data_IF_648744862417
#
_entry.id   IF_648744862417
#
_cell.length_a   1.000
_cell.length_b   1.000
_cell.length_c   1.000
_cell.angle_alpha   90.00
_cell.angle_beta   90.00
_cell.angle_gamma   90.00
#
_symmetry.space_group_name_H-M   'P 1'
#
loop_
_entity.id
_entity.type
_entity.pdbx_description
1 polymer ?
#
# COMPACT_ATOMS: atom_id res chain seq x y z
N UNK A 1 -16.21 -21.94 51.42
CA UNK A 1 -14.48 -21.06 51.68
C UNK A 1 -14.85 -20.00 50.80
N UNK A 2 -15.20 -18.63 51.40
CA UNK A 2 -15.13 -17.31 50.15
C UNK A 2 -13.53 -17.85 49.52
N UNK A 3 -13.52 -17.68 48.42
CA UNK A 3 -12.38 -17.81 47.24
C UNK A 3 -11.77 -15.94 47.56
N UNK A 4 -10.71 -16.18 47.94
CA UNK A 4 -10.32 -14.83 48.68
C UNK A 4 -9.02 -14.34 47.40
N UNK A 5 -9.56 -15.09 46.29
CA UNK A 5 -8.72 -14.00 45.29
C UNK A 5 -9.55 -13.14 44.12
N UNK A 6 -9.18 -11.97 43.84
CA UNK A 6 -10.09 -11.11 42.94
C UNK A 6 -9.81 -11.45 41.73
N UNK A 7 -10.34 -12.59 40.90
CA UNK A 7 -10.68 -12.75 39.85
C UNK A 7 -11.50 -12.09 39.09
N UNK A 8 -10.79 -11.82 37.96
CA UNK A 8 -11.96 -11.19 36.80
C UNK A 8 -13.02 -11.30 36.54
N UNK A 9 -14.11 -10.98 36.52
CA UNK A 9 -15.89 -11.28 36.24
C UNK A 9 -15.76 -11.72 34.68
N UNK A 10 -16.90 -12.10 34.13
CA UNK A 10 -16.97 -12.61 32.87
C UNK A 10 -16.86 -11.34 32.03
N UNK A 11 -17.54 -10.37 32.40
CA UNK A 11 -17.73 -8.72 31.49
C UNK A 11 -16.17 -8.47 31.08
N UNK A 12 -15.19 -8.66 32.12
CA UNK A 12 -14.05 -7.86 32.35
C UNK A 12 -13.11 -8.57 31.15
N UNK A 13 -13.35 -9.86 31.60
CA UNK A 13 -12.70 -10.89 30.88
C UNK A 13 -12.93 -10.99 29.14
N UNK A 14 -14.15 -10.59 29.00
CA UNK A 14 -14.49 -10.25 27.42
C UNK A 14 -14.08 -9.36 27.00
N UNK A 15 -13.69 -8.11 27.82
CA UNK A 15 -13.63 -7.08 27.22
C UNK A 15 -12.16 -6.85 26.99
N UNK A 16 -11.29 -7.51 27.99
CA UNK A 16 -9.99 -7.68 27.39
C UNK A 16 -9.80 -8.61 26.73
N UNK A 17 -10.39 -9.47 25.80
CA UNK A 17 -9.96 -10.33 24.51
C UNK A 17 -10.60 -9.26 23.25
N UNK A 18 -11.78 -8.66 23.55
CA UNK A 18 -12.55 -8.03 22.65
C UNK A 18 -11.32 -6.82 21.74
N UNK A 19 -10.55 -5.96 23.12
CA UNK A 19 -9.89 -5.29 23.03
C UNK A 19 -8.38 -5.69 22.38
N UNK A 20 -8.02 -6.82 22.45
CA UNK A 20 -7.18 -7.77 22.21
C UNK A 20 -7.46 -8.19 20.74
N UNK A 21 -8.27 -7.99 20.23
CA UNK A 21 -8.93 -8.70 18.86
C UNK A 21 -8.54 -10.23 18.90
N UNK A 22 -8.84 -10.40 20.22
CA UNK A 22 -8.44 -11.93 20.51
C UNK A 22 -6.93 -12.68 19.85
N UNK A 23 -6.18 -11.47 19.92
CA UNK A 23 -4.70 -11.56 19.77
C UNK A 23 -4.06 -11.73 21.35
N UNK A 24 -2.60 -12.75 20.86
CA UNK A 24 -2.20 -12.48 22.40
C UNK A 24 -1.12 -11.03 22.35
N UNK A 25 -1.83 -10.25 23.40
CA UNK A 25 -0.48 -9.14 23.71
C UNK A 25 0.78 -9.64 23.31
N UNK A 26 1.63 -10.60 23.85
CA UNK A 26 2.41 -10.45 23.73
C UNK A 26 3.13 -11.10 22.20
N UNK A 27 3.02 -12.54 22.07
CA UNK A 27 3.30 -13.09 20.86
C UNK A 27 2.57 -12.56 19.73
N UNK A 28 1.54 -12.20 19.69
CA UNK A 28 0.20 -11.79 18.81
C UNK A 28 -0.24 -12.93 17.86
N UNK A 29 -0.32 -14.21 18.35
CA UNK A 29 -1.11 -15.18 17.69
C UNK A 29 -2.30 -15.30 18.30
N UNK A 30 -3.17 -16.12 16.81
CA UNK A 30 -4.47 -16.24 17.62
C UNK A 30 -5.22 -16.55 18.67
N UNK A 31 -5.86 -16.41 19.49
CA UNK A 31 -6.41 -17.02 20.51
C UNK A 31 -7.47 -18.02 20.55
N UNK A 32 -8.16 -17.67 19.67
CA UNK A 32 -9.66 -18.30 19.10
C UNK A 32 -9.89 -18.72 17.73
N UNK A 33 -10.55 -19.75 17.36
CA UNK A 33 -10.34 -20.65 16.25
C UNK A 33 -11.89 -21.60 15.89
N UNK A 34 -12.13 -21.74 14.96
CA UNK A 34 -13.23 -23.24 14.89
C UNK A 34 -12.81 -24.35 15.51
N UNK A 35 -13.78 -24.75 16.21
CA UNK A 35 -13.32 -26.08 16.74
C UNK A 35 -14.39 -27.75 16.05
N UNK A 36 -13.60 -28.63 15.87
CA UNK A 36 -14.30 -29.85 15.14
C UNK A 36 -15.51 -30.39 15.75
N UNK A 37 -15.35 -29.53 17.39
CA UNK A 37 -16.59 -30.27 17.96
C UNK A 37 -17.96 -30.50 17.52
N UNK A 38 -17.89 -29.42 17.24
CA UNK A 38 -19.61 -28.88 16.38
C UNK A 38 -19.21 -27.51 15.47
N UNK A 39 -19.98 -27.64 14.30
CA UNK A 39 -20.13 -26.45 13.42
C UNK A 39 -20.55 -24.57 14.21
N UNK A 40 -21.29 -24.81 15.36
CA UNK A 40 -21.21 -23.60 16.12
C UNK A 40 -19.73 -23.88 16.99
N UNK A 41 -19.23 -24.54 17.04
CA UNK A 41 -18.05 -24.49 18.44
C UNK A 41 -17.08 -23.61 17.94
N UNK A 42 -16.30 -23.39 19.35
CA UNK A 42 -15.03 -22.46 19.09
C UNK A 42 -13.71 -23.23 20.22
N UNK A 43 -12.79 -23.09 19.57
CA UNK A 43 -11.25 -22.92 20.48
C UNK A 43 -11.09 -21.91 21.33
N UNK A 44 -10.56 -22.20 22.55
CA UNK A 44 -10.67 -20.87 22.74
C UNK A 44 -9.25 -21.19 23.93
N UNK A 45 -7.67 -20.47 23.56
CA UNK A 45 -6.46 -20.70 24.49
C UNK A 45 -6.14 -19.33 25.05
N UNK A 46 -7.14 -18.24 24.74
CA UNK A 46 -6.99 -16.72 25.79
C UNK A 46 -7.19 -16.61 26.85
N UNK A 47 -6.02 -16.39 27.95
CA UNK A 47 -6.68 -16.10 29.26
C UNK A 47 -6.60 -14.50 29.79
N UNK A 48 -7.33 -14.07 30.17
CA UNK A 48 -7.21 -12.57 31.24
C UNK A 48 -6.09 -12.96 32.36
N UNK A 49 -5.05 -12.55 32.15
CA UNK A 49 -4.04 -12.68 32.86
C UNK A 49 -3.81 -11.31 34.00
N UNK A 50 -3.47 -11.62 35.60
CA UNK A 50 -3.61 -10.15 35.93
C UNK A 50 -1.83 -9.59 36.13
N UNK A 51 -1.52 -8.29 35.30
CA UNK A 51 -0.79 -7.80 35.84
C UNK A 51 0.13 -7.55 37.36
N UNK A 52 -0.85 -6.82 38.01
CA UNK A 52 -0.50 -7.85 39.55
C UNK A 52 -1.44 -8.44 40.51
N UNK A 53 -0.67 -9.30 40.89
CA UNK A 53 -1.40 -10.71 41.69
C UNK A 53 -2.75 -10.77 42.30
N UNK A 54 -3.72 -11.22 42.39
CA UNK A 54 -5.20 -10.64 42.35
C UNK A 54 -5.60 -11.15 44.19
N UNK A 55 -4.17 -11.67 44.80
CA UNK A 55 -4.93 -12.04 46.37
C UNK A 55 -3.04 -12.05 46.55
N UNK A 56 -2.81 -11.64 47.81
CA UNK A 56 -1.45 -11.88 48.61
C UNK A 56 -1.48 -13.60 48.71
N UNK A 57 -0.03 -13.95 48.95
CA UNK A 57 0.21 -15.39 49.31
C UNK A 57 1.52 -16.13 48.28
N UNK A 58 2.35 -17.04 48.78
CA UNK A 58 2.61 -18.06 47.90
C UNK A 58 2.60 -18.04 46.72
N UNK A 59 3.44 -17.75 45.43
CA UNK A 59 3.37 -17.68 43.91
C UNK A 59 2.54 -16.57 43.75
N UNK A 60 2.60 -15.67 44.14
CA UNK A 60 1.50 -14.22 44.18
C UNK A 60 2.62 -13.14 43.43
N UNK A 61 2.87 -13.39 42.11
CA UNK A 61 3.63 -12.36 40.92
C UNK A 61 3.14 -11.08 40.55
N UNK A 62 3.97 -10.24 41.41
CA UNK A 62 3.96 -8.63 41.10
C UNK A 62 2.87 -8.06 42.30
N UNK A 63 2.56 -8.68 43.05
CA UNK A 63 1.44 -8.46 44.36
C UNK A 63 1.56 -6.93 45.09
N UNK A 64 0.85 -6.60 44.56
CA UNK A 64 0.66 -4.79 45.35
C UNK A 64 0.15 -4.79 46.02
N UNK A 65 0.59 -4.48 47.39
CA UNK A 65 -0.09 -4.51 48.93
C UNK A 65 -1.01 -2.90 48.97
N UNK A 66 -1.12 -2.19 48.00
CA UNK A 66 -1.98 -1.15 48.32
C UNK A 66 -2.81 -0.91 47.27
N UNK A 67 -3.09 -1.87 46.25
CA UNK A 67 -4.45 -2.27 45.53
C UNK A 67 -5.70 -2.58 46.44
N UNK A 68 -6.30 -2.18 46.33
CA UNK A 68 -7.90 -2.20 46.76
C UNK A 68 -7.82 -4.01 45.78
N UNK A 69 -9.54 -4.14 46.56
CA UNK A 69 -10.06 -5.29 45.73
C UNK A 69 -10.60 -4.85 44.56
N UNK A 70 -11.10 -4.14 44.28
CA UNK A 70 -11.45 -3.50 42.98
C UNK A 70 -10.52 -3.07 41.81
N UNK A 71 -9.56 -2.40 42.06
CA UNK A 71 -8.35 -2.44 41.35
C UNK A 71 -7.88 -3.54 41.02
N UNK A 72 -7.59 -4.39 41.79
CA UNK A 72 -7.26 -5.94 41.60
C UNK A 72 -7.94 -6.39 40.51
N UNK A 73 -9.22 -6.22 40.58
CA UNK A 73 -9.83 -7.29 39.69
C UNK A 73 -10.85 -5.86 38.54
N UNK A 74 -10.09 -4.85 38.28
CA UNK A 74 -10.30 -3.85 37.23
C UNK A 74 -9.31 -4.38 35.57
N UNK A 75 -9.96 -3.90 34.69
CA UNK A 75 -9.75 -4.08 33.16
C UNK A 75 -8.18 -3.46 33.22
N UNK A 76 -8.12 -2.66 34.06
CA UNK A 76 -6.39 -2.09 34.15
C UNK A 76 -5.46 -2.84 34.61
N UNK A 77 -6.15 -3.48 35.23
CA UNK A 77 -4.96 -5.05 35.97
C UNK A 77 -4.82 -6.03 35.08
N UNK A 78 -5.36 -6.07 33.80
CA UNK A 78 -5.77 -7.75 32.97
C UNK A 78 -5.25 -6.84 31.60
N UNK A 79 -4.53 -8.69 31.10
CA UNK A 79 -3.88 -8.68 30.03
C UNK A 79 -4.17 -9.38 29.51
N UNK A 80 -4.22 -9.79 28.09
CA UNK A 80 -5.09 -10.66 27.45
C UNK A 80 -3.76 -11.41 26.99
N UNK A 81 -3.23 -12.82 26.93
CA UNK A 81 -2.17 -13.47 26.47
C UNK A 81 -3.37 -14.90 25.95
N UNK A 82 -2.18 -15.76 25.30
CA UNK A 82 -2.18 -17.37 24.90
C UNK A 82 -1.87 -17.79 26.34
N UNK A 83 -2.45 -19.26 26.85
CA UNK A 83 -1.96 -19.98 27.82
C UNK A 83 -0.42 -19.73 27.91
N UNK A 84 0.64 -20.12 26.79
CA UNK A 84 1.72 -20.19 26.84
C UNK A 84 2.22 -19.10 27.64
N UNK A 85 2.23 -17.39 27.05
CA UNK A 85 2.70 -16.23 27.54
C UNK A 85 2.10 -16.23 28.50
N UNK A 86 0.85 -16.47 29.44
CA UNK A 86 0.59 -16.14 30.42
C UNK A 86 1.25 -17.02 31.61
N UNK A 87 2.05 -18.24 31.30
CA UNK A 87 2.79 -19.29 31.94
C UNK A 87 4.16 -18.52 32.11
N UNK A 88 4.59 -17.60 31.01
CA UNK A 88 5.91 -17.01 30.42
C UNK A 88 6.16 -16.33 31.79
N UNK A 89 5.26 -15.34 31.79
CA UNK A 89 5.19 -14.21 32.27
C UNK A 89 5.17 -14.40 33.57
N UNK A 90 4.26 -15.07 34.50
CA UNK A 90 4.78 -15.54 35.59
C UNK A 90 5.88 -16.00 36.29
N UNK A 91 6.20 -17.04 35.29
CA UNK A 91 7.52 -17.40 35.54
C UNK A 91 9.03 -16.85 35.36
N UNK A 92 9.01 -15.57 34.82
CA UNK A 92 10.20 -14.66 35.35
C UNK A 92 9.54 -12.75 34.65
N UNK A 93 9.52 -13.35 36.28
CA UNK A 93 8.89 -12.09 37.10
C UNK A 93 9.79 -10.43 37.00
N UNK A 94 10.78 -10.67 37.18
CA UNK A 94 11.85 -9.90 36.39
C UNK A 94 12.00 -9.30 35.24
N UNK A 95 11.82 -10.19 34.11
CA UNK A 95 11.69 -10.13 33.04
C UNK A 95 10.65 -9.81 32.62
N UNK A 96 9.48 -9.79 32.95
CA UNK A 96 7.73 -9.10 33.11
C UNK A 96 7.28 -8.36 33.82
N UNK A 97 8.02 -7.07 34.29
CA UNK A 97 7.65 -6.15 35.56
C UNK A 97 6.04 -5.61 35.22
N UNK A 98 5.75 -5.05 36.31
CA UNK A 98 4.57 -4.63 36.43
C UNK A 98 4.50 -3.31 35.04
N UNK A 99 5.36 -2.29 34.92
CA UNK A 99 5.69 -1.36 34.11
C UNK A 99 5.79 -1.62 32.51
N UNK A 100 6.34 -2.88 32.34
CA UNK A 100 6.43 -3.22 30.90
C UNK A 100 5.17 -4.13 30.91
N UNK A 101 4.77 -4.91 31.51
CA UNK A 101 3.38 -5.66 31.30
C UNK A 101 2.11 -4.41 30.91
N UNK A 102 2.09 -3.26 31.45
CA UNK A 102 1.46 -1.85 30.94
C UNK A 102 2.03 -1.38 29.70
N UNK A 103 3.06 -1.70 29.38
CA UNK A 103 3.33 -1.07 28.58
C UNK A 103 3.16 -2.15 27.25
N UNK A 104 2.97 -3.49 27.01
CA UNK A 104 2.71 -4.53 26.02
C UNK A 104 0.92 -4.40 26.09
N UNK A 105 -0.03 -4.32 26.88
CA UNK A 105 -0.93 -4.15 27.01
C UNK A 105 -1.47 -2.54 25.90
N UNK A 106 -0.46 -1.46 26.31
CA UNK A 106 -0.76 0.01 26.11
C UNK A 106 -0.51 -0.57 24.46
N UNK A 107 0.87 -1.27 24.06
CA UNK A 107 1.41 -1.04 22.46
C UNK A 107 0.02 -1.94 22.24
N UNK A 108 -0.49 -3.10 22.53
CA UNK A 108 -1.21 -3.85 21.55
C UNK A 108 -2.56 -3.57 21.54
N UNK A 109 -3.04 -2.87 22.43
CA UNK A 109 -4.18 -2.27 22.42
C UNK A 109 -3.99 -0.81 21.70
N UNK A 110 -3.51 -0.33 21.69
CA UNK A 110 -3.36 0.85 20.27
C UNK A 110 -2.90 0.38 19.01
N UNK A 111 -2.23 -0.43 19.11
CA UNK A 111 -2.49 -1.46 17.70
C UNK A 111 -3.46 -1.94 16.98
N UNK A 112 -4.58 -2.37 17.84
CA UNK A 112 -5.44 -2.87 17.57
C UNK A 112 -6.77 -1.97 17.70
N UNK A 113 -6.44 -0.31 17.49
CA UNK A 113 -7.65 0.53 17.32
C UNK A 113 -8.21 0.81 16.14
N UNK A 114 -9.18 0.57 15.66
CA UNK A 114 -9.76 0.81 14.54
C UNK A 114 -10.28 2.47 14.66
N UNK A 115 -9.34 2.80 12.98
CA UNK A 115 -9.59 4.10 12.96
C UNK A 115 -8.64 5.02 13.54
N UNK A 116 -7.20 4.65 14.32
CA UNK A 116 -7.14 5.86 14.77
C UNK A 116 -5.49 6.23 13.89
N UNK A 117 -5.60 7.15 13.92
CA UNK A 117 -5.03 8.40 13.20
C UNK A 117 -3.61 8.41 13.63
N UNK A 118 -2.66 7.54 14.44
CA UNK A 118 -1.63 7.29 14.93
C UNK A 118 -0.43 7.19 14.31
N UNK A 119 -0.97 6.71 12.91
CA UNK A 119 -0.27 6.53 11.50
C UNK A 119 -0.69 7.97 10.87
N UNK A 120 -0.16 8.69 11.45
CA UNK A 120 -0.83 10.46 10.98
C UNK A 120 -0.23 10.50 9.34
N UNK A 121 0.43 9.63 8.62
CA UNK A 121 0.13 9.85 6.82
C UNK A 121 -1.32 8.37 6.64
N UNK A 122 -1.95 9.43 5.57
CA UNK A 122 -2.68 8.42 5.07
C UNK A 122 -2.31 7.67 4.62
N UNK A 123 -2.20 5.93 4.60
CA UNK A 123 -1.41 4.89 4.04
C UNK A 123 -2.34 5.09 2.54
N UNK A 124 -1.48 5.71 2.23
CA UNK A 124 -1.51 6.00 0.05
C UNK A 124 -1.08 4.62 -0.21
N UNK A 125 -1.02 4.23 -1.49
CA UNK A 125 -0.02 3.25 -2.66
C UNK A 125 0.92 4.02 -2.83
N UNK A 126 1.82 3.20 -2.51
CA UNK A 126 3.26 3.07 -3.03
C UNK A 126 3.60 1.98 -3.72
N UNK A 127 3.82 1.98 -4.96
CA UNK A 127 4.34 0.98 -5.90
C UNK A 127 6.23 0.78 -5.83
N UNK A 128 7.01 -0.31 -5.72
CA UNK A 128 8.05 -0.41 -5.86
C UNK A 128 8.83 -1.03 -7.11
N UNK A 129 8.75 -0.48 -8.15
CA UNK A 129 8.68 -1.48 -9.27
C UNK A 129 7.50 -2.07 -10.22
N UNK A 130 7.21 -2.72 -11.02
CA UNK A 130 5.66 -2.95 -11.28
C UNK A 130 4.80 -4.34 -10.05
N UNK A 131 5.74 -4.61 -9.74
CA UNK A 131 5.71 -6.18 -8.94
C UNK A 131 5.21 -6.27 -7.47
N UNK A 132 5.94 -4.77 -7.10
CA UNK A 132 5.89 -4.47 -5.50
C UNK A 132 4.25 -3.47 -5.51
N UNK A 133 3.00 -3.61 -4.76
CA UNK A 133 2.43 -2.26 -4.55
C UNK A 133 1.65 -2.66 -3.15
N UNK A 134 1.81 -1.98 -2.30
CA UNK A 134 1.98 -1.68 -0.62
C UNK A 134 1.26 -0.18 -0.35
N UNK A 135 0.83 -0.36 0.89
CA UNK A 135 0.04 0.92 1.87
C UNK A 135 1.01 1.58 2.41
N UNK A 136 1.41 2.75 2.50
CA UNK A 136 2.52 3.10 3.12
C UNK A 136 2.22 4.78 3.34
N UNK A 137 3.39 5.50 3.76
CA UNK A 137 3.53 6.76 4.01
C UNK A 137 5.02 7.13 3.59
N UNK A 138 5.10 8.62 3.30
CA UNK A 138 6.58 9.23 3.67
C UNK A 138 6.84 10.04 4.26
N UNK A 139 8.09 9.38 5.00
CA UNK A 139 8.59 10.03 6.21
C UNK A 139 9.52 11.16 6.29
N UNK A 140 10.13 11.25 4.60
CA UNK A 140 10.69 12.49 3.85
C UNK A 140 10.99 12.17 2.78
N UNK A 141 11.16 13.36 2.40
CA UNK A 141 11.09 13.74 0.67
C UNK A 141 12.42 14.53 0.95
N UNK A 142 13.28 14.36 0.12
CA UNK A 142 14.49 15.58 -0.01
C UNK A 142 14.90 15.09 -2.00
N UNK A 143 15.65 16.13 -2.57
CA UNK A 143 16.20 16.00 -3.73
C UNK A 143 16.89 14.69 -4.02
N UNK A 144 17.56 14.16 -2.74
CA UNK A 144 18.59 12.80 -3.40
C UNK A 144 16.97 12.02 -3.19
N UNK A 145 16.00 12.09 -3.19
CA UNK A 145 15.34 11.00 -2.48
C UNK A 145 14.01 10.83 -1.41
N UNK A 146 13.30 9.67 -1.39
CA UNK A 146 12.35 9.30 -0.61
C UNK A 146 12.91 8.45 0.94
N UNK A 147 12.28 8.90 1.93
CA UNK A 147 11.88 7.91 2.75
C UNK A 147 10.66 7.18 2.93
N UNK A 148 10.25 6.17 3.09
CA UNK A 148 9.11 5.57 3.43
C UNK A 148 8.95 4.89 4.29
N UNK A 149 7.59 4.65 4.95
CA UNK A 149 7.15 3.08 5.86
C UNK A 149 6.12 2.32 5.06
N UNK A 150 6.24 1.49 4.69
CA UNK A 150 5.02 0.29 3.99
C UNK A 150 4.86 -0.34 4.82
N UNK A 151 3.65 -0.47 5.34
CA UNK A 151 2.30 -1.37 6.29
C UNK A 151 1.71 -2.04 6.10
N UNK A 152 1.59 -2.60 5.00
CA UNK A 152 1.00 -3.23 3.96
C UNK A 152 0.99 -3.39 2.60
N UNK A 153 1.33 -5.31 2.10
CA UNK A 153 1.79 -5.51 0.95
C UNK A 153 0.34 -5.96 0.33
N UNK A 154 -0.33 -4.77 -0.87
CA UNK A 154 -1.08 -5.46 -1.65
C UNK A 154 -1.22 -6.34 -2.83
N UNK A 155 0.62 -5.91 -3.57
CA UNK A 155 0.74 -7.14 -4.26
C UNK A 155 2.54 -7.11 -3.99
N UNK A 156 2.85 -8.53 -3.96
CA UNK A 156 3.99 -8.58 -4.04
C UNK A 156 4.37 -9.00 -2.00
N UNK A 157 5.40 -9.13 -1.57
CA UNK A 157 6.06 -9.53 -0.55
C UNK A 157 7.63 -8.62 0.27
N UNK A 158 7.81 -8.78 1.21
CA UNK A 158 8.98 -8.06 1.60
C UNK A 158 10.33 -9.27 1.17
N UNK A 159 9.86 -10.93 0.22
CA UNK A 159 10.61 -11.42 -0.47
C UNK A 159 11.08 -10.81 -1.59
N UNK A 160 10.30 -9.97 -2.29
CA UNK A 160 10.37 -8.82 -3.46
C UNK A 160 11.41 -7.60 -3.65
N UNK A 161 10.88 -7.20 -2.36
CA UNK A 161 11.88 -6.05 -1.83
C UNK A 161 13.26 -6.49 -1.89
N UNK A 162 13.22 -7.94 -1.20
CA UNK A 162 15.32 -7.84 -0.88
C UNK A 162 15.17 -8.44 -1.91
N UNK A 163 14.82 -9.13 -3.23
CA UNK A 163 15.08 -9.53 -4.37
C UNK A 163 15.34 -8.60 -5.62
N UNK A 164 14.60 -7.64 -5.07
CA UNK A 164 15.16 -6.20 -5.71
C UNK A 164 16.27 -5.20 -5.56
N UNK A 165 16.30 -5.01 -3.49
CA UNK A 165 17.87 -4.86 -3.19
C UNK A 165 18.85 -5.86 -3.98
N UNK A 166 19.11 -6.90 -3.40
CA UNK A 166 19.96 -7.91 -4.18
C UNK A 166 20.24 -8.50 -5.60
N UNK A 167 19.09 -7.98 -6.45
CA UNK A 167 19.68 -8.36 -8.14
C UNK A 167 19.37 -6.49 -8.82
N UNK A 168 19.18 -5.62 -8.19
CA UNK A 168 19.29 -4.26 -8.39
C UNK A 168 19.59 -4.06 -9.93
N UNK A 169 20.91 -4.72 -10.37
CA UNK A 169 21.58 -4.63 -11.35
C UNK A 169 21.45 -5.18 -12.59
N UNK A 170 20.46 -6.51 -12.47
CA UNK A 170 19.97 -7.17 -13.14
C UNK A 170 18.78 -6.99 -13.93
N UNK A 171 17.87 -6.23 -12.73
CA UNK A 171 16.18 -5.66 -13.35
C UNK A 171 16.59 -4.02 -14.55
N UNK A 172 15.52 -4.47 -15.11
CA UNK A 172 16.08 -3.65 -16.28
C UNK A 172 15.55 -1.94 -15.79
N UNK A 173 16.08 -0.62 -16.41
CA UNK A 173 16.27 0.35 -15.51
C UNK A 173 14.90 1.25 -15.74
N UNK A 174 14.16 0.45 -16.49
CA UNK A 174 12.95 1.22 -16.57
C UNK A 174 11.67 0.11 -15.32
N UNK A 175 12.41 -0.86 -15.00
CA UNK A 175 11.35 -1.53 -14.19
C UNK A 175 12.12 -0.99 -12.27
N UNK A 176 13.23 0.09 -12.16
CA UNK A 176 13.45 -0.02 -10.92
C UNK A 176 13.26 1.84 -10.77
N UNK A 177 12.09 1.65 -10.26
CA UNK A 177 11.01 3.16 -9.79
C UNK A 177 10.36 2.61 -8.70
N UNK A 178 9.76 4.13 -8.16
CA UNK A 178 8.73 4.02 -7.14
C UNK A 178 7.74 5.06 -7.53
N UNK A 179 6.72 4.54 -7.32
CA UNK A 179 5.53 5.62 -7.13
C UNK A 179 4.80 5.68 -6.03
N UNK A 180 4.47 7.09 -5.40
CA UNK A 180 3.97 7.41 -4.13
C UNK A 180 3.02 8.50 -4.81
N UNK A 181 1.87 7.83 -4.47
CA UNK A 181 -0.01 8.39 -4.55
C UNK A 181 -0.05 9.93 -3.88
N UNK A 182 0.73 10.02 -2.30
CA UNK A 182 0.69 10.76 -1.55
C UNK A 182 1.22 12.34 -2.22
N UNK A 183 2.22 11.98 -3.27
CA UNK A 183 2.88 13.30 -3.83
C UNK A 183 2.34 13.23 -5.15
N UNK A 184 1.55 12.16 -5.32
CA UNK A 184 1.12 12.28 -7.27
C UNK A 184 2.45 11.95 -8.38
N UNK A 185 3.97 11.17 -7.60
CA UNK A 185 4.46 11.75 -8.31
C UNK A 185 5.64 10.63 -7.78
N UNK A 186 6.30 10.42 -9.21
CA UNK A 186 6.96 8.73 -8.99
C UNK A 186 8.90 9.03 -9.25
N UNK A 187 9.71 8.37 -9.31
CA UNK A 187 11.62 8.19 -10.39
C UNK A 187 11.88 6.51 -10.46
N UNK A 188 12.28 6.98 -11.13
CA UNK A 188 13.93 5.96 -11.37
C UNK A 188 14.20 5.89 -10.05
N UNK A 189 14.86 5.13 -9.56
CA UNK A 189 15.86 4.23 -8.26
C UNK A 189 17.29 4.74 -9.09
N UNK A 190 18.28 5.34 -8.77
CA UNK A 190 19.38 5.53 -8.57
C UNK A 190 20.40 4.57 -8.03
N UNK A 191 20.04 3.88 -6.64
CA UNK A 191 20.78 2.65 -5.95
C UNK A 191 19.57 1.73 -5.56
N UNK A 192 20.32 0.81 -5.28
CA UNK A 192 19.50 -0.20 -4.64
C UNK A 192 18.81 0.24 -2.94
N UNK A 193 17.24 -0.32 -2.87
CA UNK A 193 16.67 0.55 -1.61
C UNK A 193 17.30 -0.05 -0.79
N UNK A 194 17.29 0.88 0.24
CA UNK A 194 17.71 0.74 1.71
C UNK A 194 16.66 0.27 2.58
N UNK A 195 16.73 -0.78 3.14
CA UNK A 195 15.46 -1.58 3.89
C UNK A 195 15.75 -2.14 5.37
N UNK A 196 14.76 -1.20 6.30
CA UNK A 196 14.77 -1.31 7.51
C UNK A 196 13.67 -2.25 8.15
N UNK A 197 13.94 -3.08 9.11
CA UNK A 197 12.11 -3.72 9.51
C UNK A 197 12.00 -2.64 10.57
N UNK A 198 11.34 -2.05 10.95
CA UNK A 198 10.89 -1.56 12.30
C UNK A 198 9.16 -1.74 12.82
N UNK A 199 9.63 -3.19 14.03
CA UNK A 199 8.27 -3.41 14.49
C UNK A 199 7.98 -4.58 13.68
N UNK A 200 6.38 -4.07 12.78
CA UNK A 200 6.06 -5.02 12.05
C UNK A 200 5.95 -4.11 10.55
N UNK A 201 6.46 -2.97 10.41
CA UNK A 201 6.79 -2.15 9.30
C UNK A 201 8.25 -2.34 8.88
N UNK A 202 7.95 -1.60 7.53
CA UNK A 202 9.56 -1.71 6.77
C UNK A 202 9.76 -0.32 6.56
N UNK A 203 10.44 0.04 6.91
CA UNK A 203 11.45 2.10 6.33
C UNK A 203 12.34 1.53 5.38
N UNK A 204 11.98 2.41 4.04
CA UNK A 204 12.94 2.06 2.84
C UNK A 204 13.26 3.46 2.58
N UNK A 205 14.97 3.12 2.18
CA UNK A 205 15.09 4.47 1.82
C UNK A 205 15.42 4.66 0.14
N UNK A 206 15.05 5.36 -0.34
CA UNK A 206 14.62 5.54 -1.70
C UNK A 206 15.82 6.76 -2.23
N UNK A 207 17.04 6.33 -3.10
CA UNK A 207 17.71 7.41 -3.87
C UNK A 207 17.29 7.66 -5.49
N UNK A 208 16.97 8.22 -5.66
CA UNK A 208 15.76 8.11 -7.20
C UNK A 208 17.12 8.67 -7.82
N UNK A 209 17.11 9.32 -9.27
CA UNK A 209 17.62 9.82 -10.40
C UNK A 209 17.10 11.24 -10.57
N UNK A 210 17.91 11.48 -11.43
CA UNK A 210 17.68 13.31 -11.74
C UNK A 210 16.37 13.28 -13.02
N UNK A 211 15.22 13.58 -12.74
CA UNK A 211 13.77 13.83 -13.51
C UNK A 211 14.49 14.26 -14.69
N UNK A 212 13.41 13.91 -15.40
CA UNK A 212 14.08 14.09 -17.04
C UNK A 212 12.78 15.85 -17.20
N UNK A 213 13.12 16.27 -17.88
CA UNK A 213 12.64 18.14 -17.97
C UNK A 213 11.36 17.35 -18.72
N UNK A 214 10.55 18.19 -18.23
CA UNK A 214 8.67 17.80 -18.65
C UNK A 214 8.90 19.42 -20.11
N UNK A 215 7.97 18.64 -21.04
CA UNK A 215 7.79 20.29 -21.80
C UNK A 215 6.84 20.71 -21.43
N UNK A 216 6.76 22.44 -21.50
CA UNK A 216 6.21 23.61 -21.22
C UNK A 216 4.97 23.54 -21.97
N UNK A 217 3.82 22.90 -21.08
CA UNK A 217 2.45 22.93 -22.23
C UNK A 217 1.69 24.18 -22.80
N UNK A 218 3.01 25.08 -22.72
CA UNK A 218 2.64 26.31 -23.63
C UNK A 218 3.24 26.43 -24.79
N UNK A 219 4.24 25.10 -25.58
CA UNK A 219 4.78 25.22 -26.13
C UNK A 219 3.88 24.39 -27.22
N UNK A 220 4.46 24.50 -28.61
CA UNK A 220 3.88 23.67 -29.96
C UNK A 220 3.78 22.08 -29.69
N UNK A 221 3.33 21.75 -28.74
CA UNK A 221 2.82 20.57 -28.55
C UNK A 221 1.34 20.23 -29.58
N UNK A 222 1.75 19.21 -30.68
CA UNK A 222 0.89 18.97 -31.34
C UNK A 222 0.80 17.51 -31.83
N UNK A 223 -0.31 17.04 -32.33
CA UNK A 223 -0.55 15.70 -32.91
C UNK A 223 -1.91 15.63 -34.04
N UNK A 224 -1.84 14.29 -34.38
CA UNK A 224 -2.48 14.30 -35.64
C UNK A 224 -3.98 13.96 -34.81
N UNK A 225 -5.26 14.56 -35.39
CA UNK A 225 -6.80 14.60 -34.61
C UNK A 225 -7.30 12.68 -35.63
N UNK A 226 -8.03 11.89 -34.26
CA UNK A 226 -7.77 10.60 -34.63
C UNK A 226 -8.95 10.60 -35.86
N UNK A 227 -9.90 11.51 -35.33
CA UNK A 227 -11.32 11.72 -35.97
C UNK A 227 -11.05 12.01 -37.61
N UNK A 228 -10.38 13.45 -37.59
CA UNK A 228 -10.45 14.67 -38.92
C UNK A 228 -8.64 13.95 -39.34
N UNK A 229 -8.29 13.57 -39.04
CA UNK A 229 -6.97 13.60 -39.50
C UNK A 229 -6.00 15.32 -40.13
N UNK A 230 -6.75 16.29 -39.06
CA UNK A 230 -5.94 17.09 -38.89
C UNK A 230 -5.40 16.83 -37.76
N UNK A 231 -4.34 18.48 -37.77
CA UNK A 231 -3.41 18.52 -37.06
C UNK A 231 -3.93 19.83 -35.67
N UNK A 232 -4.06 18.44 -34.92
CA UNK A 232 -4.06 19.69 -33.67
C UNK A 232 -3.17 20.21 -32.77
N UNK A 233 -3.46 20.77 -32.03
CA UNK A 233 -2.18 21.96 -30.90
C UNK A 233 -2.31 21.84 -30.02
N UNK A 234 -1.31 22.59 -29.03
CA UNK A 234 -1.92 22.49 -27.41
C UNK A 234 -2.52 21.92 -26.19
N UNK A 235 -4.01 22.07 -25.77
CA UNK A 235 -3.94 21.15 -24.89
C UNK A 235 -5.36 20.71 -25.28
N UNK A 236 -5.79 20.69 -26.56
CA UNK A 236 -6.36 19.56 -27.26
C UNK A 236 -5.35 18.62 -27.68
N UNK A 237 -4.32 18.75 -27.69
CA UNK A 237 -3.24 17.97 -28.19
C UNK A 237 -2.64 17.23 -27.38
N UNK A 238 -2.01 17.70 -26.32
CA UNK A 238 -1.63 16.89 -24.98
C UNK A 238 -2.68 15.81 -24.42
N UNK A 239 -4.45 16.83 -24.16
CA UNK A 239 -5.46 15.77 -24.35
C UNK A 239 -5.42 14.48 -24.84
N UNK A 240 -5.63 14.90 -26.28
CA UNK A 240 -5.82 13.18 -26.87
C UNK A 240 -4.11 12.36 -27.08
N UNK A 241 -2.99 12.96 -26.52
CA UNK A 241 -1.88 11.92 -25.96
C UNK A 241 -2.39 11.42 -25.22
N UNK A 242 -3.17 11.84 -23.90
CA UNK A 242 -3.16 11.38 -22.22
C UNK A 242 -3.92 10.00 -22.42
N UNK A 243 -5.32 10.53 -23.64
CA UNK A 243 -6.45 9.29 -23.71
C UNK A 243 -5.66 8.20 -24.26
N UNK A 244 -4.95 8.71 -25.93
CA UNK A 244 -4.49 7.60 -26.58
C UNK A 244 -3.57 6.67 -25.28
N UNK A 245 -2.52 7.44 -24.85
CA UNK A 245 -1.60 6.59 -24.42
C UNK A 245 -2.11 5.87 -23.21
N UNK A 246 -3.15 6.42 -22.41
CA UNK A 246 -4.04 5.21 -21.34
C UNK A 246 -4.69 4.19 -21.60
N UNK A 247 -5.45 4.03 -22.91
CA UNK A 247 -5.98 3.37 -23.79
C UNK A 247 -5.51 2.66 -24.48
N UNK A 248 -3.93 2.95 -25.06
CA UNK A 248 -2.94 1.86 -25.14
C UNK A 248 -2.43 0.38 -24.61
N UNK A 249 -3.27 -0.37 -24.10
CA UNK A 249 -2.80 -1.03 -23.75
C UNK A 249 -1.52 -1.49 -23.92
N UNK A 250 -0.72 -2.48 -22.70
CA UNK A 250 0.69 -2.51 -22.91
C UNK A 250 1.20 -3.97 -23.28
N UNK A 251 1.95 -4.59 -24.14
CA UNK A 251 2.39 -5.31 -24.61
C UNK A 251 1.38 -5.75 -26.24
N UNK A 252 0.39 -4.69 -26.62
CA UNK A 252 -0.26 -4.62 -27.95
C UNK A 252 0.41 -3.99 -29.06
N UNK A 253 1.28 -3.13 -28.88
CA UNK A 253 2.56 -2.32 -29.98
C UNK A 253 3.71 -3.31 -29.97
N UNK A 254 3.67 -3.90 -31.62
CA UNK A 254 4.50 -4.87 -31.97
C UNK A 254 6.26 -4.39 -32.02
N UNK A 255 6.42 -3.37 -32.05
CA UNK A 255 7.27 -2.55 -32.63
C UNK A 255 8.26 -2.37 -30.61
N UNK A 256 7.48 -2.28 -29.57
CA UNK A 256 7.98 -2.10 -28.59
C UNK A 256 6.90 -2.82 -27.33
N UNK A 257 6.87 -3.84 -26.89
CA UNK A 257 5.84 -4.80 -26.14
C UNK A 257 5.78 -4.01 -24.57
N UNK A 258 6.95 -3.42 -24.35
CA UNK A 258 6.91 -2.71 -22.94
C UNK A 258 5.84 -1.26 -23.05
N UNK A 259 5.27 -0.64 -24.43
CA UNK A 259 4.47 0.41 -24.41
C UNK A 259 3.23 -0.10 -23.92
N UNK A 260 2.50 1.30 -23.25
CA UNK A 260 0.95 1.38 -23.13
C UNK A 260 1.33 1.52 -21.66
N UNK A 261 -0.32 1.07 -21.33
CA UNK A 261 -0.76 1.56 -20.03
C UNK A 261 -1.50 0.10 -19.79
N UNK A 262 -1.55 0.28 -18.17
CA UNK A 262 -2.39 -1.39 -17.77
C UNK A 262 -3.63 -0.86 -16.88
N UNK A 263 -4.31 0.46 -17.20
CA UNK A 263 -5.54 0.62 -17.64
C UNK A 263 -6.51 -0.17 -17.52
N UNK A 264 -6.64 -0.71 -19.18
CA UNK A 264 -7.53 -1.45 -19.10
C UNK A 264 -7.74 -2.98 -17.96
N UNK A 265 -6.30 -3.49 -17.73
CA UNK A 265 -6.37 -4.79 -16.89
C UNK A 265 -6.92 -4.28 -15.66
N UNK A 266 -6.24 -3.29 -15.09
CA UNK A 266 -6.80 -2.64 -13.78
C UNK A 266 -7.81 -2.28 -13.84
N UNK A 267 -8.86 -1.94 -15.00
CA UNK A 267 -10.23 -1.99 -15.04
C UNK A 267 -10.83 -3.17 -14.75
N UNK A 268 -10.96 -3.91 -15.25
CA UNK A 268 -11.25 -5.26 -15.67
C UNK A 268 -11.18 -5.90 -13.75
N UNK A 269 -10.08 -5.76 -13.82
CA UNK A 269 -9.73 -6.45 -12.27
C UNK A 269 -9.99 -6.00 -11.10
N UNK A 270 -10.29 -4.60 -10.96
CA UNK A 270 -10.86 -3.62 -9.98
C UNK A 270 -12.15 -2.76 -9.94
N UNK A 271 -12.57 -2.96 -10.78
CA UNK A 271 -13.87 -1.93 -11.36
C UNK A 271 -14.98 -2.37 -10.36
N UNK A 272 -15.04 -1.34 -9.53
CA UNK A 272 -16.14 -1.26 -8.42
C UNK A 272 -15.76 -1.81 -6.93
N UNK A 273 -14.34 -1.80 -6.86
CA UNK A 273 -13.64 -1.59 -5.75
C UNK A 273 -13.12 -0.34 -5.34
N UNK A 274 -12.89 -0.19 -4.22
CA UNK A 274 -12.29 0.93 -3.51
C UNK A 274 -10.66 0.94 -4.39
N UNK A 275 -10.07 0.03 -4.90
CA UNK A 275 -8.71 0.21 -5.31
C UNK A 275 -8.63 0.92 -6.31
N UNK A 276 -9.78 0.38 -7.11
CA UNK A 276 -9.53 0.51 -9.23
C UNK A 276 -8.90 2.40 -9.15
N UNK A 277 -9.51 3.06 -8.55
CA UNK A 277 -9.06 4.95 -8.62
C UNK A 277 -7.47 4.86 -8.31
N UNK A 278 -7.15 4.15 -7.13
CA UNK A 278 -5.98 4.79 -6.38
C UNK A 278 -5.06 4.09 -7.01
N UNK A 279 -5.46 2.72 -7.57
CA UNK A 279 -4.41 2.07 -9.08
C UNK A 279 -4.37 3.11 -10.14
N UNK A 280 -5.72 3.26 -10.54
CA UNK A 280 -5.50 4.47 -11.69
C UNK A 280 -4.87 5.74 -11.42
N UNK A 281 -4.92 6.11 -10.42
CA UNK A 281 -3.84 7.27 -10.53
C UNK A 281 -2.14 6.51 -10.32
N UNK A 282 -1.73 5.99 -9.55
CA UNK A 282 -0.40 5.15 -9.59
C UNK A 282 -0.27 4.96 -11.15
N UNK A 283 -0.93 4.37 -11.92
CA UNK A 283 -0.57 4.15 -13.66
C UNK A 283 -0.64 5.73 -14.23
N UNK A 284 -1.50 6.36 -13.94
CA UNK A 284 -1.03 7.75 -14.50
C UNK A 284 0.38 8.27 -13.87
N UNK A 285 1.07 8.47 -12.93
CA UNK A 285 2.21 8.41 -12.32
C UNK A 285 3.20 8.27 -12.67
N UNK A 286 2.97 6.61 -12.97
CA UNK A 286 4.07 6.08 -14.20
C UNK A 286 4.42 6.39 -14.90
N UNK A 287 2.90 7.03 -15.90
CA UNK A 287 3.11 7.28 -17.48
C UNK A 287 3.43 8.89 -17.11
N UNK A 288 3.61 9.54 -15.89
CA UNK A 288 3.92 11.19 -15.97
C UNK A 288 5.60 10.90 -15.39
N UNK A 289 6.31 9.94 -14.78
CA UNK A 289 7.53 9.93 -14.10
C UNK A 289 8.42 9.16 -14.64
N UNK A 290 8.11 8.00 -15.25
CA UNK A 290 8.87 6.98 -16.08
C UNK A 290 9.32 6.94 -17.34
N UNK A 291 10.23 7.55 -17.36
CA UNK A 291 10.88 7.79 -19.09
C UNK A 291 10.75 6.44 -19.89
N UNK A 292 10.75 7.14 -21.12
CA UNK A 292 10.67 5.69 -22.22
C UNK A 292 12.40 6.21 -22.56
N UNK A 293 12.89 5.03 -22.92
CA UNK A 293 14.08 5.14 -23.49
C UNK A 293 13.87 4.76 -25.22
N UNK A 294 13.52 5.38 -26.09
CA UNK A 294 13.61 5.56 -27.46
C UNK A 294 15.18 5.35 -27.98
N UNK A 295 15.17 4.11 -28.65
CA UNK A 295 16.09 3.78 -29.76
C UNK A 295 16.38 4.89 -30.59
N UNK A 296 15.61 5.91 -30.97
CA UNK A 296 15.72 6.44 -32.00
C UNK A 296 16.14 8.09 -31.44
N UNK A 297 15.98 8.24 -29.82
CA UNK A 297 15.83 9.53 -29.37
C UNK A 297 17.28 9.74 -28.68
N UNK A 298 17.37 11.36 -28.56
CA UNK A 298 18.97 11.30 -27.42
C UNK A 298 18.43 11.68 -25.86
N UNK A 299 17.47 12.08 -25.94
CA UNK A 299 16.57 12.41 -24.99
C UNK A 299 15.60 11.54 -24.57
N UNK A 300 15.64 11.11 -23.54
CA UNK A 300 14.15 10.32 -22.92
C UNK A 300 13.20 11.28 -22.60
N UNK A 301 11.96 10.88 -22.62
CA UNK A 301 10.78 11.97 -22.02
C UNK A 301 10.08 10.46 -21.49
N UNK A 302 8.69 11.05 -21.03
CA UNK A 302 7.76 10.49 -20.13
C UNK A 302 6.47 10.38 -21.47
N UNK A 303 5.68 9.62 -21.49
CA UNK A 303 4.33 9.40 -21.98
C UNK A 303 3.61 10.77 -22.05
N UNK A 304 3.70 11.25 -20.70
CA UNK A 304 2.61 12.21 -19.81
C UNK A 304 3.49 13.52 -20.08
N UNK A 305 3.68 14.02 -21.24
CA UNK A 305 5.34 15.13 -21.58
C UNK A 305 5.11 16.03 -20.60
N UNK A 306 3.87 16.96 -19.92
CA UNK A 306 4.10 18.02 -19.77
C UNK A 306 3.08 17.78 -18.32
N UNK A 307 3.35 16.64 -17.39
CA UNK A 307 2.38 16.25 -16.08
C UNK A 307 4.06 16.13 -15.58
N UNK A 308 3.67 17.45 -14.56
CA UNK A 308 4.76 17.56 -13.18
C UNK A 308 3.79 16.61 -12.16
N UNK A 309 2.88 16.42 -11.53
CA UNK A 309 2.31 15.70 -10.62
C UNK A 309 0.78 15.76 -10.92
N UNK A 310 0.32 14.13 -10.72
CA UNK A 310 -0.99 13.62 -10.46
C UNK A 310 -1.46 13.87 -9.17
N UNK A 311 -2.19 15.59 -9.17
CA UNK A 311 -3.04 15.56 -7.85
C UNK A 311 -3.92 14.85 -7.35
N UNK A 312 -5.14 14.36 -8.18
CA UNK A 312 -6.35 13.85 -7.71
C UNK A 312 -7.24 12.93 -9.57
N UNK A 313 -7.41 11.83 -9.27
CA UNK A 313 -8.18 11.04 -9.96
C UNK A 313 -9.82 10.57 -9.32
N UNK A 314 -10.29 10.99 -10.04
CA UNK A 314 -12.09 10.57 -9.31
C UNK A 314 -12.47 9.69 -10.70
N UNK A 315 -13.37 8.94 -10.48
CA UNK A 315 -14.26 7.83 -11.41
C UNK A 315 -15.59 7.84 -11.67
N UNK A 316 -16.02 8.81 -11.82
CA UNK A 316 -17.55 9.46 -12.14
C UNK A 316 -18.82 8.21 -11.85
N UNK A 317 -17.99 7.24 -12.79
CA UNK A 317 -18.87 5.78 -13.33
C UNK A 317 -18.19 5.32 -13.52
N UNK A 318 -18.32 4.05 -13.38
CA UNK A 318 -17.61 2.62 -14.01
C UNK A 318 -18.36 2.33 -15.16
N UNK A 319 -19.56 2.72 -15.41
CA UNK A 319 -20.02 2.39 -16.91
C UNK A 319 -19.39 2.44 -18.17
N UNK A 320 -19.37 1.98 -18.94
CA UNK A 320 -18.60 1.85 -20.35
C UNK A 320 -19.87 2.25 -20.94
N UNK A 321 -19.46 3.59 -21.91
CA UNK A 321 -20.13 4.15 -23.44
C UNK A 321 -19.42 4.14 -24.02
N UNK A 322 -19.88 3.05 -24.98
CA UNK A 322 -18.33 2.48 -26.62
C UNK A 322 -17.31 2.28 -25.98
N UNK A 323 -17.35 1.52 -25.05
CA UNK A 323 -15.95 1.17 -24.54
C UNK A 323 -14.91 1.83 -23.97
N UNK A 324 -16.02 3.61 -23.81
CA UNK A 324 -14.58 4.28 -22.62
C UNK A 324 -15.07 4.48 -21.81
N UNK A 325 -14.60 4.73 -20.93
CA UNK A 325 -14.14 5.26 -19.46
C UNK A 325 -13.93 6.68 -19.03
N UNK A 326 -14.87 7.18 -18.43
CA UNK A 326 -15.01 8.86 -18.33
C UNK A 326 -13.92 8.74 -16.56
N UNK A 327 -12.79 9.44 -17.11
CA UNK A 327 -12.12 9.56 -15.87
C UNK A 327 -11.64 11.21 -15.98
N UNK A 328 -12.41 12.02 -14.38
CA UNK A 328 -11.82 13.20 -13.93
C UNK A 328 -10.67 12.95 -13.07
N UNK A 329 -9.97 14.13 -13.74
CA UNK A 329 -8.39 14.01 -13.13
C UNK A 329 -7.74 15.58 -13.24
N UNK A 330 -7.42 15.53 -11.41
CA UNK A 330 -6.37 17.20 -11.59
C UNK A 330 -4.85 16.56 -11.59
N UNK A 331 -4.32 17.50 -12.50
CA UNK A 331 -2.92 17.09 -12.94
C UNK A 331 -2.40 18.85 -12.29
N UNK A 332 -1.09 18.97 -12.43
CA UNK A 332 0.07 19.87 -12.12
C UNK A 332 0.27 19.67 -13.23
N UNK A 333 0.59 20.54 -14.55
CA UNK A 333 0.94 20.71 -15.50
C UNK A 333 2.09 22.18 -16.07
N UNK A 334 3.16 21.50 -16.41
CA UNK A 334 4.33 22.23 -16.71
C UNK A 334 4.06 23.51 -17.33
N UNK A 335 4.36 24.72 -17.08
CA UNK A 335 4.57 25.85 -17.74
C UNK A 335 2.41 26.52 -17.42
N UNK A 336 1.60 25.66 -16.88
CA UNK A 336 0.60 26.07 -16.78
C UNK A 336 0.11 26.01 -15.35
N UNK A 337 0.42 24.89 -14.55
CA UNK A 337 0.00 24.77 -13.11
C UNK A 337 -1.40 23.46 -13.40
N UNK A 338 -2.12 23.58 -12.38
CA UNK A 338 -3.21 22.95 -12.05
C UNK A 338 -4.11 23.24 -13.33
N UNK A 339 -4.57 22.00 -13.78
CA UNK A 339 -5.19 21.64 -15.14
C UNK A 339 -6.66 20.57 -14.53
N UNK A 340 -7.85 20.44 -14.66
CA UNK A 340 -8.77 19.76 -14.48
C UNK A 340 -9.44 19.36 -15.69
N UNK A 341 -9.75 17.88 -15.83
CA UNK A 341 -10.10 17.46 -17.24
C UNK A 341 -11.02 16.21 -17.09
N UNK A 342 -11.72 15.90 -17.86
CA UNK A 342 -12.43 14.30 -17.66
C UNK A 342 -12.12 13.76 -19.09
N UNK A 343 -11.33 12.75 -18.97
CA UNK A 343 -10.51 12.06 -20.13
C UNK A 343 -11.59 11.05 -20.27
N UNK A 344 -11.62 10.47 -21.85
CA UNK A 344 -12.19 9.71 -22.48
C UNK A 344 -11.53 8.36 -22.72
N UNK A 345 -11.23 7.45 -21.94
CA UNK A 345 -10.10 6.47 -22.29
C UNK A 345 -10.99 4.99 -22.88
N UNK A 346 -10.20 4.98 -24.02
CA UNK A 346 -10.79 3.42 -24.23
C UNK A 346 -10.26 2.18 -23.51
N UNK A 347 -11.09 1.65 -22.97
CA UNK A 347 -10.68 0.45 -22.35
C UNK A 347 -11.37 -0.85 -22.87
N UNK A 348 -9.87 -1.50 -23.64
CA UNK A 348 -9.87 -2.86 -24.18
C UNK A 348 -10.81 -4.23 -23.52
N UNK A 349 -11.43 -5.06 -24.30
CA UNK A 349 -11.95 -5.91 -23.10
C UNK A 349 -10.76 -7.00 -23.18
N UNK A 350 -10.86 -8.36 -22.02
CA UNK A 350 -9.98 -9.28 -22.10
C UNK A 350 -9.66 -9.94 -23.19
N UNK A 351 -10.80 -10.41 -24.26
CA UNK A 351 -10.56 -11.22 -25.20
C UNK A 351 -9.64 -10.36 -26.34
N UNK A 352 -10.13 -8.54 -26.30
CA UNK A 352 -9.31 -7.99 -27.23
C UNK A 352 -7.84 -7.80 -26.62
N UNK A 353 -7.36 -7.73 -25.63
CA UNK A 353 -6.44 -7.65 -24.83
C UNK A 353 -5.66 -9.03 -24.67
N UNK A 354 -6.47 -10.22 -24.93
CA UNK A 354 -5.25 -11.67 -24.87
C UNK A 354 -4.85 -11.32 -26.49
N UNK A 355 -5.89 -11.34 -27.60
CA UNK A 355 -5.71 -11.28 -28.85
C UNK A 355 -4.70 -10.19 -29.36
N UNK A 356 -4.90 -9.17 -29.03
CA UNK A 356 -3.49 -8.07 -29.45
C UNK A 356 -2.59 -8.28 -28.82
N UNK A 357 -1.67 -8.82 -27.64
CA UNK A 357 -0.83 -9.19 -27.03
C UNK A 357 -0.30 -10.19 -28.13
N UNK A 358 -1.02 -11.25 -28.39
CA UNK A 358 -0.48 -12.55 -29.36
C UNK A 358 -0.38 -12.06 -30.52
N UNK A 359 -1.33 -11.44 -30.76
CA UNK A 359 -0.43 -10.93 -32.24
C UNK A 359 0.40 -9.92 -32.18
N UNK A 360 0.24 -8.60 -31.41
CA UNK A 360 1.86 -7.92 -31.46
C UNK A 360 3.16 -8.91 -31.30
N UNK A 361 2.71 -9.79 -30.25
CA UNK A 361 4.43 -10.74 -29.93
C UNK A 361 4.75 -11.92 -30.74
N UNK A 362 4.00 -12.01 -31.98
CA UNK A 362 3.70 -12.85 -32.85
C UNK A 362 4.61 -11.66 -34.03
N UNK A 363 4.01 -10.73 -34.08
CA UNK A 363 4.91 -9.36 -35.51
C UNK A 363 5.90 -9.31 -34.73
N UNK A 364 6.31 -8.96 -33.64
CA UNK A 364 7.72 -8.27 -33.11
C UNK A 364 8.55 -9.50 -32.86
N UNK A 365 8.62 -11.06 -32.76
CA UNK A 365 9.55 -11.91 -32.83
C UNK A 365 9.24 -12.23 -34.70
N UNK A 366 9.12 -12.31 -35.28
CA UNK A 366 8.85 -12.24 -37.30
C UNK A 366 9.89 -10.82 -37.36
N UNK A 367 9.89 -9.79 -36.96
CA UNK A 367 10.66 -8.44 -37.10
C UNK A 367 11.73 -8.42 -36.62
N UNK A 368 12.25 -8.73 -34.82
CA UNK A 368 12.95 -8.18 -34.21
C UNK A 368 13.52 -9.64 -33.56
#
# INVERSE_FOLDING_TARGET
>A
MKRNRDDFNKRTRNDLALRASYLCSLCKCSTVGPSDEREDAVAMIGVAAHICAAAPGPGARRYDPNMSSEERSHINNGIWLCVSCSVLIDRDEKRFTVEKLHRIKSEHESSQRIGTLEDSGENEIVAIGPDIIALGYIIRSAPEGLRIRLSHFVSGSVRDLWALQQNFSKWSPERRYVLCNELGFGGLLNEPPVIERVNNSYEIQLALQKQVMRQDARAEISTMCHNTLKRISGIEAFTQIFENVLSMAQGTWFTDLSLGSDMSDLYWRYRGSPWFKTLAMMEMIRLSSIPRVNKNQQTPTTPFLVVNRVNNVEIPSFELVDQKLEISVDFDLEGIGQWKHTLSVFISTPEQLTEGREKARKIHHELF
#
